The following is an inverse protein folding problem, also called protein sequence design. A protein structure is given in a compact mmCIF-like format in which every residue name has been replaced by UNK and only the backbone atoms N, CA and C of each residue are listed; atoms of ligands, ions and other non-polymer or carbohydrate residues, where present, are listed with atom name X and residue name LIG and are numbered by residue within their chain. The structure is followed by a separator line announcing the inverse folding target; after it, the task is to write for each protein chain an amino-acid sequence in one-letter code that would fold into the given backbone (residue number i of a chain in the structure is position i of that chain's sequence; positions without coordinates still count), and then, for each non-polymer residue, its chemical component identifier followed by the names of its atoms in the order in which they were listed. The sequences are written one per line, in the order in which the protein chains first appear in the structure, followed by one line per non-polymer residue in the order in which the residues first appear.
data_IF_470045295430
#
_entry.id   IF_470045295430
#
_cell.length_a   1.000
_cell.length_b   1.000
_cell.length_c   1.000
_cell.angle_alpha   90.00
_cell.angle_beta   90.00
_cell.angle_gamma   90.00
#
_symmetry.space_group_name_H-M   'P 1'
#
loop_
_entity.id
_entity.type
_entity.pdbx_description
1 polymer ?
#
# COMPACT_ATOMS: atom_id res chain seq x y z
N UNK A 1 -21.49 13.03 0.76
CA UNK A 1 -21.56 14.39 -0.47
C UNK A 1 -20.40 14.75 -1.34
N UNK A 2 -20.68 14.68 -2.31
CA UNK A 2 -19.62 15.16 -2.79
C UNK A 2 -18.95 16.70 -2.49
N UNK A 3 -17.90 16.60 -2.29
CA UNK A 3 -17.11 17.69 -2.11
C UNK A 3 -16.43 18.93 -2.70
N UNK A 4 -16.13 18.67 -3.96
CA UNK A 4 -16.18 18.92 -5.28
C UNK A 4 -16.49 19.09 -6.46
N UNK A 5 -16.14 19.56 -7.56
CA UNK A 5 -16.89 19.91 -9.07
C UNK A 5 -16.34 18.87 -9.38
N UNK A 6 -17.53 18.36 -10.99
CA UNK A 6 -16.59 17.53 -11.97
C UNK A 6 -15.67 18.54 -12.72
N UNK A 7 -15.57 19.70 -13.04
CA UNK A 7 -14.47 20.39 -13.42
C UNK A 7 -13.30 20.33 -12.78
N UNK A 8 -13.74 20.62 -11.50
CA UNK A 8 -12.15 20.34 -10.96
C UNK A 8 -11.47 19.74 -10.93
N UNK A 9 -12.12 18.01 -10.72
CA UNK A 9 -12.14 16.42 -10.68
C UNK A 9 -11.21 16.59 -12.28
N UNK A 10 -11.46 17.00 -13.51
CA UNK A 10 -11.82 17.02 -14.95
C UNK A 10 -10.00 17.73 -15.17
N UNK A 11 -10.21 18.92 -14.59
CA UNK A 11 -8.82 19.73 -14.48
C UNK A 11 -7.76 19.09 -14.05
N UNK A 12 -7.62 19.04 -12.95
CA UNK A 12 -6.76 18.04 -11.90
C UNK A 12 -6.18 16.92 -12.98
N UNK A 13 -7.14 15.79 -13.59
CA UNK A 13 -6.89 14.50 -14.09
C UNK A 13 -6.05 15.03 -15.35
N UNK A 14 -6.66 15.94 -16.00
CA UNK A 14 -5.62 16.12 -17.06
C UNK A 14 -4.12 16.36 -16.60
N UNK A 15 -3.84 17.73 -15.27
CA UNK A 15 -3.12 18.11 -15.89
C UNK A 15 -1.90 16.64 -14.93
N UNK A 16 -2.62 16.04 -14.09
CA UNK A 16 -1.80 14.80 -13.86
C UNK A 16 -1.38 13.86 -14.74
N UNK A 17 -2.36 13.22 -15.46
CA UNK A 17 -2.27 13.03 -17.18
C UNK A 17 -1.05 13.12 -18.03
N UNK A 18 -1.55 14.57 -17.69
CA UNK A 18 -0.52 15.14 -19.00
C UNK A 18 0.93 15.27 -18.17
N UNK A 19 1.39 15.11 -17.01
CA UNK A 19 2.36 15.34 -16.09
C UNK A 19 3.32 13.57 -16.54
N UNK A 20 2.33 12.63 -16.32
CA UNK A 20 3.13 11.14 -16.85
C UNK A 20 3.07 11.20 -18.26
N UNK A 21 2.33 11.51 -19.05
CA UNK A 21 2.70 11.43 -20.76
C UNK A 21 4.01 12.56 -20.84
N UNK A 22 3.97 13.29 -20.67
CA UNK A 22 5.22 14.06 -20.75
C UNK A 22 7.14 13.60 -20.35
N UNK A 23 6.63 12.45 -19.33
CA UNK A 23 8.33 11.71 -19.15
C UNK A 23 7.96 10.24 -19.32
N UNK A 24 7.31 9.89 -19.63
CA UNK A 24 6.58 8.37 -20.65
C UNK A 24 6.78 7.99 -21.28
N UNK A 25 6.63 7.25 -22.12
CA UNK A 25 5.93 6.59 -23.83
C UNK A 25 5.10 5.45 -23.38
N UNK A 26 4.60 4.94 -23.77
CA UNK A 26 3.93 3.85 -24.57
C UNK A 26 4.65 2.45 -24.72
N UNK A 27 4.60 1.19 -24.37
CA UNK A 27 4.98 0.17 -25.63
C UNK A 27 4.27 -0.56 -25.97
N UNK A 28 5.73 -1.52 -27.25
CA UNK A 28 4.31 -2.42 -27.29
C UNK A 28 3.73 -3.93 -26.51
N UNK A 29 5.11 -4.02 -25.55
CA UNK A 29 5.05 -5.26 -24.80
C UNK A 29 4.20 -4.73 -23.35
N UNK A 30 3.47 -4.31 -23.01
CA UNK A 30 3.04 -3.37 -21.82
C UNK A 30 2.90 -4.75 -20.69
N UNK A 31 3.54 -3.58 -19.19
CA UNK A 31 3.44 -4.56 -17.97
C UNK A 31 2.96 -4.02 -17.00
N UNK A 32 2.19 -4.60 -16.37
CA UNK A 32 1.72 -4.01 -15.08
C UNK A 32 1.77 -4.94 -13.56
N UNK A 33 2.36 -4.16 -12.70
CA UNK A 33 2.82 -4.34 -11.57
C UNK A 33 1.64 -4.07 -10.50
N UNK A 34 0.77 -5.31 -10.12
CA UNK A 34 -0.31 -4.96 -9.44
C UNK A 34 0.66 -5.30 -7.32
N UNK A 35 1.16 -4.06 -6.61
CA UNK A 35 1.14 -4.13 -5.71
C UNK A 35 0.40 -4.64 -4.67
N UNK A 36 0.86 -5.76 -3.71
CA UNK A 36 -0.19 -6.10 -2.77
C UNK A 36 0.35 -6.13 -1.26
N UNK A 37 -0.14 -6.20 -0.01
CA UNK A 37 0.47 -6.07 1.21
C UNK A 37 -0.34 -5.54 2.41
N UNK A 38 -0.50 -5.92 3.72
CA UNK A 38 -1.22 -4.97 4.14
C UNK A 38 -0.07 -3.19 4.42
N UNK A 39 -1.13 -2.47 5.38
CA UNK A 39 -0.34 -1.35 5.42
C UNK A 39 0.55 -1.47 6.37
N UNK A 40 1.24 -0.29 6.13
CA UNK A 40 2.96 -0.26 6.90
C UNK A 40 3.48 -1.40 6.48
N UNK A 41 3.76 -2.50 5.92
CA UNK A 41 4.09 -3.32 5.33
C UNK A 41 5.49 -3.71 4.37
N UNK A 42 5.48 -2.39 3.91
CA UNK A 42 6.84 -1.72 3.46
C UNK A 42 6.63 -1.39 1.68
N UNK A 43 5.01 -1.40 1.37
CA UNK A 43 4.99 -1.45 -0.06
C UNK A 43 6.16 -0.55 -1.08
N UNK A 44 6.12 0.84 -0.70
CA UNK A 44 7.49 1.29 -1.41
C UNK A 44 8.63 1.02 -1.04
N UNK A 45 9.08 0.39 -0.48
CA UNK A 45 10.48 -0.58 -0.67
C UNK A 45 10.42 -1.43 -2.00
N UNK A 46 9.13 -2.01 -2.09
CA UNK A 46 9.39 -3.08 -3.17
C UNK A 46 9.07 -2.40 -4.50
N UNK A 47 8.25 -1.63 -4.23
CA UNK A 47 7.87 -0.38 -5.69
C UNK A 47 9.18 0.15 -6.30
N UNK A 48 10.04 0.61 -5.20
CA UNK A 48 11.60 1.61 -5.83
C UNK A 48 12.39 0.63 -6.01
N UNK A 49 12.71 -0.99 -5.39
CA UNK A 49 12.86 -2.25 -6.24
C UNK A 49 12.92 -2.61 -7.68
N UNK A 50 11.57 -2.33 -7.84
CA UNK A 50 10.81 -2.99 -9.19
C UNK A 50 11.35 -1.84 -10.54
N UNK A 51 11.09 -0.80 -9.82
CA UNK A 51 10.79 0.81 -10.67
C UNK A 51 12.55 1.33 -10.88
N UNK A 52 13.36 0.87 -10.26
CA UNK A 52 15.05 1.07 -10.50
C UNK A 52 15.55 1.79 -11.67
N UNK A 53 15.16 1.79 -12.98
CA UNK A 53 15.43 2.40 -14.49
C UNK A 53 13.98 3.05 -14.39
N UNK A 54 12.98 3.87 -13.44
CA UNK A 54 12.20 4.15 -13.88
C UNK A 54 11.23 4.47 -14.92
N UNK A 55 10.84 3.22 -14.91
CA UNK A 55 10.16 2.84 -16.65
C UNK A 55 8.94 2.59 -16.41
N UNK A 56 8.31 2.71 -14.91
CA UNK A 56 7.05 2.38 -14.63
C UNK A 56 6.41 3.82 -13.92
N UNK A 57 5.02 4.07 -14.54
CA UNK A 57 4.45 4.99 -13.83
C UNK A 57 4.05 4.65 -12.68
N UNK A 58 4.08 4.85 -11.34
CA UNK A 58 3.20 4.73 -10.06
C UNK A 58 2.07 5.41 -9.62
N UNK A 59 1.16 4.36 -9.77
CA UNK A 59 0.01 5.03 -9.21
C UNK A 59 -0.65 4.22 -7.53
N UNK A 60 -0.25 5.32 -6.89
CA UNK A 60 -1.06 5.12 -5.52
C UNK A 60 -1.88 6.11 -5.39
N UNK A 61 -3.15 5.56 -4.86
CA UNK A 61 -4.46 6.40 -4.63
C UNK A 61 -4.12 7.60 -3.65
N UNK A 62 -3.39 7.20 -2.90
CA UNK A 62 -2.94 7.88 -1.80
C UNK A 62 -2.14 9.36 -2.20
N UNK A 63 -0.99 9.16 -3.00
CA UNK A 63 -0.79 10.37 -3.67
C UNK A 63 -1.46 11.69 -4.61
N UNK A 64 -2.53 11.15 -4.66
CA UNK A 64 -3.63 12.18 -5.50
C UNK A 64 -4.70 13.05 -3.87
N UNK A 65 -4.31 13.20 -3.23
CA UNK A 65 -4.88 13.36 -1.77
C UNK A 65 -4.76 14.79 -1.55
N UNK A 66 -3.89 14.95 -1.79
CA UNK A 66 -2.94 16.34 -1.58
C UNK A 66 -3.67 17.39 -2.99
N UNK A 67 -3.86 16.42 -4.16
CA UNK A 67 -4.00 17.69 -5.34
C UNK A 67 -6.16 17.86 -4.71
N UNK A 68 -7.17 17.68 -4.00
CA UNK A 68 -7.94 17.75 -3.61
C UNK A 68 -7.98 19.09 -3.38
N UNK A 69 -9.25 20.16 -4.33
CA UNK A 69 -8.89 22.02 -4.14
C UNK A 69 -9.20 22.10 -2.79
N UNK A 70 -9.70 21.35 -1.84
CA UNK A 70 -10.08 21.85 0.01
C UNK A 70 -9.16 21.00 0.51
N UNK A 71 -8.09 20.65 0.43
CA UNK A 71 -7.28 19.83 1.25
C UNK A 71 -6.77 20.36 2.21
N UNK A 72 -6.29 21.54 2.32
CA UNK A 72 -6.05 22.01 3.70
C UNK A 72 -6.78 22.65 4.24
N UNK A 73 -8.28 22.71 3.91
CA UNK A 73 -9.43 23.13 5.06
C UNK A 73 -9.45 21.83 5.54
N UNK A 74 -9.69 20.92 4.98
CA UNK A 74 -9.88 19.54 5.16
C UNK A 74 -9.15 18.75 6.18
N UNK A 75 -8.02 19.19 6.28
CA UNK A 75 -6.90 18.74 6.97
C UNK A 75 -6.66 19.54 8.80
N UNK A 76 -7.26 20.99 7.99
CA UNK A 76 -7.23 21.91 9.16
C UNK A 76 -8.74 21.63 10.38
N UNK A 77 -9.72 21.26 9.56
CA UNK A 77 -11.14 20.79 9.73
C UNK A 77 -11.15 19.32 10.67
N UNK A 78 -10.99 18.40 10.02
CA UNK A 78 -10.90 17.34 10.63
C UNK A 78 -9.65 16.59 10.83
N UNK A 79 -8.38 17.39 10.61
CA UNK A 79 -6.85 16.47 11.25
C UNK A 79 -6.92 15.16 11.15
N UNK A 80 -6.58 14.02 11.82
CA UNK A 80 -6.35 12.78 11.57
C UNK A 80 -7.29 12.10 10.67
N UNK A 81 -8.88 12.57 10.60
CA UNK A 81 -9.49 12.23 9.89
C UNK A 81 -10.11 12.69 8.31
N UNK A 82 -9.11 13.90 8.48
CA UNK A 82 -9.27 14.28 6.74
C UNK A 82 -9.37 13.24 5.34
N UNK A 83 -8.58 12.21 5.82
CA UNK A 83 -8.34 11.10 4.59
C UNK A 83 -9.65 10.48 4.05
N UNK A 84 -10.84 10.65 5.25
CA UNK A 84 -12.20 10.48 4.78
C UNK A 84 -12.56 11.11 3.80
N UNK A 85 -12.32 12.14 3.74
CA UNK A 85 -12.88 13.22 3.21
C UNK A 85 -12.20 13.76 1.63
N UNK A 86 -11.45 13.24 1.66
CA UNK A 86 -10.31 12.96 0.35
C UNK A 86 -10.52 11.74 -0.44
N UNK A 87 -10.97 10.76 -0.20
CA UNK A 87 -10.86 9.07 -0.62
C UNK A 87 -11.61 9.25 -1.70
N UNK A 88 -12.71 9.68 -2.07
CA UNK A 88 -13.61 9.33 -3.06
C UNK A 88 -12.60 10.43 -4.15
N UNK A 89 -12.29 11.30 -3.90
CA UNK A 89 -11.55 12.34 -5.04
C UNK A 89 -10.43 11.69 -5.47
N UNK A 90 -9.43 10.71 -4.17
CA UNK A 90 -8.47 10.19 -4.58
C UNK A 90 -8.46 8.92 -5.93
N UNK A 91 -9.65 8.31 -4.77
CA UNK A 91 -10.30 7.00 -5.87
C UNK A 91 -10.64 7.45 -7.55
N UNK A 92 -11.69 8.34 -7.91
CA UNK A 92 -11.44 9.01 -8.91
C UNK A 92 -10.73 9.52 -9.96
N UNK A 93 -9.68 9.88 -9.31
CA UNK A 93 -8.43 10.19 -10.49
C UNK A 93 -7.85 8.99 -10.44
N UNK A 94 -7.14 7.98 -9.56
CA UNK A 94 -6.83 6.60 -10.04
C UNK A 94 -7.34 5.88 -10.86
N UNK A 95 -8.92 5.65 -10.48
CA UNK A 95 -9.30 4.89 -11.46
C UNK A 95 -9.39 5.34 -12.94
N UNK A 96 -9.71 7.09 -13.07
CA UNK A 96 -9.48 7.70 -14.58
C UNK A 96 -8.09 7.33 -15.08
N UNK A 97 -6.89 7.69 -14.03
CA UNK A 97 -5.45 7.05 -14.75
C UNK A 97 -5.31 5.71 -15.11
N UNK A 98 -5.33 4.88 -14.11
CA UNK A 98 -5.53 3.40 -14.31
C UNK A 98 -6.28 2.80 -15.96
N UNK A 99 -6.96 3.62 -15.86
CA UNK A 99 -7.73 3.55 -17.67
C UNK A 99 -7.33 4.15 -18.73
N UNK A 100 -6.38 5.26 -18.37
CA UNK A 100 -6.46 6.13 -20.03
C UNK A 100 -4.86 5.75 -20.17
N UNK A 101 -4.15 5.41 -18.90
CA UNK A 101 -2.84 4.88 -19.25
C UNK A 101 -2.89 3.74 -19.87
N UNK A 102 -3.70 2.79 -19.05
CA UNK A 102 -3.61 1.14 -19.77
C UNK A 102 -4.30 0.85 -20.92
N UNK A 103 -5.33 2.11 -21.44
CA UNK A 103 -5.55 2.10 -22.34
C UNK A 103 -4.63 2.34 -23.50
N UNK A 104 -3.78 3.05 -23.47
CA UNK A 104 -2.39 3.70 -24.08
C UNK A 104 -1.21 2.86 -23.72
N UNK A 105 -1.66 1.72 -23.16
CA UNK A 105 -0.12 0.47 -23.08
C UNK A 105 1.18 1.39 -22.49
N UNK A 106 0.94 2.24 -21.38
CA UNK A 106 2.15 2.31 -20.70
C UNK A 106 2.10 1.02 -19.56
N UNK A 107 3.37 0.95 -18.96
CA UNK A 107 4.06 0.37 -17.83
C UNK A 107 3.57 0.96 -16.69
N UNK A 108 2.84 0.17 -15.61
CA UNK A 108 2.37 0.69 -14.54
C UNK A 108 2.45 -0.14 -13.49
N UNK A 109 3.21 0.53 -12.46
CA UNK A 109 3.18 0.24 -10.67
C UNK A 109 1.47 0.60 -10.27
N UNK A 110 0.48 -0.27 -9.93
CA UNK A 110 -0.44 0.47 -8.86
C UNK A 110 -0.36 -0.37 -7.67
N UNK A 111 -0.26 0.79 -6.56
CA UNK A 111 -0.67 0.40 -5.06
C UNK A 111 -1.85 -0.17 -4.93
N UNK A 112 -2.08 -1.41 -4.04
CA UNK A 112 -3.27 -1.84 -3.50
C UNK A 112 -3.21 -2.58 -2.13
N UNK A 113 -3.99 -2.77 -1.51
CA UNK A 113 -3.89 -3.38 -0.21
C UNK A 113 -4.28 -5.10 -0.20
N UNK A 114 -4.82 -5.77 -0.91
CA UNK A 114 -5.64 -6.66 -1.32
C UNK A 114 -6.42 -7.39 -0.22
N UNK A 115 -7.13 -6.05 0.39
CA UNK A 115 -8.33 -6.13 1.29
C UNK A 115 -9.61 -7.01 0.15
N UNK A 116 -9.72 -7.19 -0.62
CA UNK A 116 -10.70 -8.08 -1.53
C UNK A 116 -10.00 -8.26 -2.48
N UNK A 117 -10.29 -9.37 -2.93
CA UNK A 117 -9.69 -10.25 -4.22
C UNK A 117 -10.53 -9.63 -5.85
N UNK A 118 -11.78 -9.05 -5.57
CA UNK A 118 -12.80 -8.83 -6.71
C UNK A 118 -11.53 -7.35 -7.34
N UNK A 119 -11.35 -6.52 -6.81
CA UNK A 119 -10.58 -5.33 -7.05
C UNK A 119 -9.16 -5.41 -8.30
N UNK A 120 -8.50 -6.65 -7.07
CA UNK A 120 -7.21 -6.85 -8.54
C UNK A 120 -7.58 -7.80 -9.47
N UNK A 121 -8.35 -8.53 -9.23
CA UNK A 121 -8.95 -9.51 -10.80
C UNK A 121 -9.54 -8.52 -11.48
N UNK A 122 -10.41 -7.46 -11.09
CA UNK A 122 -10.80 -6.47 -12.31
C UNK A 122 -9.95 -5.60 -13.06
N UNK A 123 -9.10 -5.55 -12.45
CA UNK A 123 -7.97 -4.60 -13.00
C UNK A 123 -7.29 -5.58 -13.74
N UNK A 124 -6.83 -7.13 -13.49
CA UNK A 124 -5.80 -7.69 -14.06
C UNK A 124 -7.12 -8.16 -15.56
N UNK A 125 -8.08 -8.50 -15.47
CA UNK A 125 -8.70 -9.04 -16.96
C UNK A 125 -8.97 -7.69 -17.46
N UNK A 126 -8.71 -6.62 -16.96
CA UNK A 126 -8.71 -5.18 -17.92
C UNK A 126 -7.44 -5.48 -18.56
N UNK A 127 -6.51 -5.67 -17.84
CA UNK A 127 -5.06 -5.18 -18.49
C UNK A 127 -4.84 -6.50 -19.38
N UNK A 128 -5.18 -7.63 -19.10
CA UNK A 128 -4.74 -8.93 -20.17
C UNK A 128 -5.73 -8.90 -21.47
N UNK A 129 -6.98 -8.07 -21.39
CA UNK A 129 -7.64 -7.60 -22.46
C UNK A 129 -7.32 -6.43 -23.48
N UNK A 130 -6.32 -5.86 -22.77
CA UNK A 130 -5.30 -4.76 -23.46
C UNK A 130 -3.86 -5.52 -23.79
N UNK A 131 -3.73 -6.73 -23.31
CA UNK A 131 -2.49 -7.21 -23.97
C UNK A 131 -1.89 -6.71 -23.23
N UNK A 132 -1.63 -6.65 -21.77
CA UNK A 132 -0.82 -6.80 -20.83
C UNK A 132 -0.08 -7.62 -20.28
N UNK A 133 1.38 -8.07 -19.76
CA UNK A 133 1.55 -9.09 -19.24
C UNK A 133 1.38 -8.32 -17.53
N UNK A 134 0.72 -9.06 -16.59
CA UNK A 134 -0.05 -8.70 -15.38
C UNK A 134 0.69 -9.64 -14.13
N UNK A 135 1.37 -9.05 -13.58
CA UNK A 135 2.23 -9.56 -12.34
C UNK A 135 1.66 -8.90 -11.43
N UNK A 136 1.17 -9.55 -10.07
CA UNK A 136 0.88 -9.50 -9.10
C UNK A 136 2.13 -9.85 -7.92
N UNK A 137 2.73 -8.45 -6.90
CA UNK A 137 3.46 -8.47 -6.04
C UNK A 137 3.04 -8.08 -5.04
N UNK A 138 3.46 -9.03 -4.04
CA UNK A 138 3.11 -9.04 -2.56
C UNK A 138 4.31 -8.67 -1.28
N UNK A 139 3.82 -8.05 -0.32
CA UNK A 139 4.52 -7.84 0.64
C UNK A 139 4.31 -8.78 1.99
N UNK A 140 5.10 -9.69 2.61
CA UNK A 140 4.21 -10.45 3.57
C UNK A 140 5.15 -10.12 4.49
N UNK A 141 4.52 -9.20 5.77
CA UNK A 141 5.53 -9.29 6.86
C UNK A 141 4.43 -9.60 7.75
N UNK A 142 5.22 -10.22 9.42
CA UNK A 142 4.27 -9.66 10.44
C UNK A 142 3.42 -9.27 10.75
N UNK A 143 2.24 -9.28 11.32
CA UNK A 143 1.05 -8.24 11.59
C UNK A 143 1.63 -7.03 12.39
N UNK A 144 2.29 -7.79 13.58
CA UNK A 144 2.71 -6.93 14.41
C UNK A 144 3.60 -5.68 13.95
N UNK A 145 4.90 -6.60 13.47
CA UNK A 145 5.60 -5.78 12.34
C UNK A 145 4.87 -4.74 11.48
N UNK A 146 3.71 -4.86 10.92
CA UNK A 146 3.02 -4.10 9.77
C UNK A 146 2.48 -2.68 10.58
N UNK A 147 1.98 -3.06 11.38
CA UNK A 147 0.46 -2.36 12.40
C UNK A 147 1.98 -1.07 12.80
N UNK A 148 2.82 -1.75 13.71
CA UNK A 148 3.89 -0.96 13.80
C UNK A 148 4.64 0.08 12.51
N UNK A 149 4.46 -0.58 11.72
CA UNK A 149 5.34 0.35 10.45
C UNK A 149 4.02 1.68 9.89
N UNK A 150 2.77 1.36 10.25
CA UNK A 150 1.30 2.21 10.33
C UNK A 150 1.75 3.72 11.33
N UNK A 151 1.95 3.06 12.58
CA UNK A 151 2.46 4.05 13.66
C UNK A 151 3.34 4.65 13.17
N UNK A 152 4.61 4.02 12.97
CA UNK A 152 6.16 4.80 12.66
C UNK A 152 5.71 5.85 11.31
N UNK A 153 4.77 5.72 10.58
CA UNK A 153 4.76 6.30 8.99
C UNK A 153 3.72 7.55 9.60
N UNK A 154 3.01 7.48 10.38
CA UNK A 154 2.51 8.28 10.98
C UNK A 154 3.32 9.74 11.64
N UNK A 155 4.19 8.99 12.15
CA UNK A 155 4.96 10.34 13.25
C UNK A 155 6.03 10.59 11.94
N UNK A 156 6.70 9.82 11.26
CA UNK A 156 7.72 10.55 9.85
C UNK A 156 6.77 11.38 9.26
N UNK A 157 5.37 11.18 8.93
CA UNK A 157 4.93 12.40 8.05
C UNK A 157 4.69 13.49 8.85
N UNK A 158 4.77 13.70 10.03
CA UNK A 158 4.76 14.85 10.98
C UNK A 158 6.26 15.64 11.32
N UNK A 159 7.01 14.91 11.59
CA UNK A 159 8.66 15.04 11.48
C UNK A 159 9.20 15.53 9.81
N UNK A 160 8.29 15.10 9.06
CA UNK A 160 8.95 15.78 7.73
C UNK A 160 7.96 17.03 7.17
N UNK A 161 6.93 17.43 7.92
CA UNK A 161 5.94 18.54 8.16
C UNK A 161 5.20 17.92 7.20
N UNK A 162 5.03 16.91 6.67
CA UNK A 162 3.40 16.51 5.79
C UNK A 162 2.55 16.28 6.17
N UNK A 163 1.14 16.47 6.14
CA UNK A 163 0.00 15.84 6.71
C UNK A 163 -0.07 14.49 7.22
N UNK A 164 0.04 14.17 8.51
CA UNK A 164 -0.14 13.23 8.43
C UNK A 164 -1.47 12.25 8.56
N UNK A 165 -1.44 10.72 8.24
CA UNK A 165 -2.29 9.87 7.78
C UNK A 165 -2.66 8.41 8.91
N UNK A 166 -3.06 8.55 9.53
CA UNK A 166 -3.37 7.30 10.56
C UNK A 166 -4.27 6.04 9.73
N UNK A 167 -3.86 4.70 9.86
CA UNK A 167 -4.31 4.06 9.64
C UNK A 167 -4.98 3.27 11.13
N UNK A 168 -6.49 3.13 11.07
CA UNK A 168 -7.12 2.89 12.25
C UNK A 168 -6.85 0.95 12.31
N UNK A 169 -6.40 0.39 13.39
CA UNK A 169 -5.85 -0.56 13.78
C UNK A 169 -6.87 -1.86 13.02
N UNK A 170 -8.39 -1.63 13.33
CA UNK A 170 -9.55 -1.96 12.84
C UNK A 170 -8.91 -2.65 11.31
N UNK A 171 -9.15 -1.70 10.16
CA UNK A 171 -8.62 -1.54 8.48
C UNK A 171 -7.43 -2.43 8.68
N UNK A 172 -6.36 -1.86 9.70
CA UNK A 172 -5.05 -2.76 9.56
C UNK A 172 -5.07 -4.35 9.47
N UNK A 173 -6.21 -4.20 10.43
CA UNK A 173 -6.27 -5.64 10.91
C UNK A 173 -7.50 -6.76 10.14
N UNK A 174 -8.25 -5.94 9.53
CA UNK A 174 -9.22 -6.48 8.47
C UNK A 174 -8.30 -6.88 6.96
N UNK A 175 -7.46 -6.23 6.35
CA UNK A 175 -6.66 -6.73 5.77
C UNK A 175 -5.65 -8.05 5.75
N UNK A 176 -5.21 -7.49 7.29
CA UNK A 176 -4.32 -8.49 7.83
C UNK A 176 -5.26 -10.45 7.74
N UNK A 177 -6.42 -10.31 7.61
CA UNK A 177 -7.20 -11.38 8.18
C UNK A 177 -7.89 -11.95 6.61
N UNK A 178 -7.68 -10.84 5.78
CA UNK A 178 -8.04 -11.41 3.99
C UNK A 178 -7.36 -11.34 3.33
N UNK A 179 -6.29 -11.12 3.71
CA UNK A 179 -5.31 -11.54 2.49
C UNK A 179 -4.68 -12.49 2.09
N UNK A 180 -4.61 -13.50 3.19
CA UNK A 180 -4.40 -14.90 2.28
C UNK A 180 -5.51 -16.13 1.91
N UNK A 181 -6.89 -15.52 2.25
CA UNK A 181 -8.16 -16.05 1.64
C UNK A 181 -8.22 -15.16 -0.15
N UNK A 182 -8.18 -13.85 0.21
CA UNK A 182 -8.09 -13.03 -1.30
C UNK A 182 -6.80 -13.60 -2.43
N UNK A 183 -5.79 -13.67 -1.74
CA UNK A 183 -4.84 -14.28 -2.44
C UNK A 183 -5.17 -15.54 -3.33
N UNK A 184 -5.43 -16.80 -2.84
CA UNK A 184 -5.86 -18.17 -2.99
C UNK A 184 -7.32 -17.73 -3.86
N UNK A 185 -8.01 -16.97 -3.58
CA UNK A 185 -9.16 -16.23 -4.69
C UNK A 185 -8.06 -15.89 -6.32
N UNK A 186 -7.29 -15.29 -5.77
CA UNK A 186 -6.59 -14.62 -6.94
C UNK A 186 -6.12 -15.83 -7.86
N UNK A 187 -4.83 -16.13 -7.13
CA UNK A 187 -4.13 -18.06 -7.62
C UNK A 187 -5.04 -18.57 -8.45
N UNK A 188 -6.52 -18.81 -7.35
CA UNK A 188 -7.42 -19.73 -8.53
C UNK A 188 -7.86 -19.78 -9.74
N UNK A 189 -7.29 -17.83 -9.70
CA UNK A 189 -8.39 -17.38 -10.86
C UNK A 189 -7.25 -17.52 -12.01
N UNK A 190 -6.24 -17.98 -12.20
CA UNK A 190 -5.48 -18.71 -12.98
C UNK A 190 -4.94 -16.97 -13.96
N UNK A 191 -5.58 -15.62 -14.16
CA UNK A 191 -5.58 -14.77 -14.40
C UNK A 191 -3.95 -13.76 -14.53
N UNK A 192 -3.02 -13.87 -13.47
CA UNK A 192 -2.11 -13.20 -13.65
C UNK A 192 -1.07 -14.25 -14.47
N UNK A 193 -0.21 -13.50 -15.12
CA UNK A 193 0.63 -14.38 -15.63
C UNK A 193 2.00 -14.59 -14.38
N UNK A 194 2.50 -13.70 -13.50
CA UNK A 194 3.00 -14.06 -12.04
C UNK A 194 2.50 -13.44 -10.78
N UNK A 195 2.46 -14.51 -9.67
CA UNK A 195 2.33 -13.76 -8.13
C UNK A 195 3.91 -14.07 -7.36
N UNK A 196 4.06 -13.30 -7.20
CA UNK A 196 5.07 -13.13 -6.16
C UNK A 196 5.04 -12.43 -5.01
N UNK A 197 5.90 -13.68 -3.93
CA UNK A 197 5.56 -12.83 -2.79
C UNK A 197 6.71 -12.62 -2.10
N UNK A 198 7.21 -11.29 -1.38
CA UNK A 198 8.40 -10.67 -0.73
C UNK A 198 8.29 -10.57 1.05
N UNK A 199 9.26 -10.87 1.69
CA UNK A 199 9.46 -9.76 3.05
C UNK A 199 10.02 -8.21 2.78
N UNK A 200 10.07 -7.49 3.79
CA UNK A 200 10.03 -6.60 4.25
C UNK A 200 11.12 -5.88 3.03
N UNK A 201 12.69 -6.91 3.17
CA UNK A 201 13.75 -6.54 2.95
C UNK A 201 13.76 -7.13 1.17
N UNK A 202 12.74 -7.49 0.71
CA UNK A 202 12.50 -7.58 -0.96
C UNK A 202 13.12 -9.18 -1.33
N UNK A 203 13.85 -9.94 0.02
CA UNK A 203 13.53 -10.86 -0.39
C UNK A 203 12.75 -12.21 -1.10
N UNK A 204 12.79 -12.71 -2.23
CA UNK A 204 11.52 -13.40 -2.51
C UNK A 204 11.27 -14.63 -1.69
N UNK A 205 10.07 -14.72 -1.29
CA UNK A 205 9.34 -15.94 -0.62
C UNK A 205 8.79 -16.98 -1.56
N UNK A 206 8.39 -16.55 -2.85
CA UNK A 206 7.67 -17.09 -3.30
C UNK A 206 7.71 -16.96 -5.01
N UNK A 207 7.42 -17.70 -5.86
CA UNK A 207 7.30 -17.61 -7.23
C UNK A 207 6.60 -18.18 -8.41
N UNK A 208 5.20 -18.09 -8.49
CA UNK A 208 4.72 -19.01 -9.36
C UNK A 208 4.94 -19.62 -10.65
N UNK A 209 6.01 -18.91 -10.90
CA UNK A 209 6.75 -19.47 -12.23
C UNK A 209 7.36 -20.43 -11.75
N UNK A 210 7.98 -20.37 -10.68
CA UNK A 210 8.79 -21.71 -10.23
C UNK A 210 8.23 -22.83 -9.29
N UNK A 211 7.21 -22.51 -8.67
CA UNK A 211 6.56 -23.28 -7.85
C UNK A 211 4.93 -23.34 -7.98
N UNK A 212 4.31 -23.95 -9.35
CA UNK A 212 2.93 -23.47 -10.10
C UNK A 212 2.13 -24.64 -8.88
N UNK A 213 2.52 -25.00 -8.43
CA UNK A 213 1.74 -26.51 -7.43
C UNK A 213 1.31 -25.91 -6.45
N UNK A 214 2.26 -24.86 -5.98
CA UNK A 214 2.28 -24.16 -4.03
C UNK A 214 1.14 -23.37 -4.05
N UNK A 215 0.10 -22.79 -3.02
CA UNK A 215 -0.82 -22.01 -2.59
C UNK A 215 -0.38 -21.00 -1.83
N UNK A 216 0.14 -19.80 -2.45
CA UNK A 216 1.15 -18.44 -2.20
C UNK A 216 -0.05 -18.33 -0.59
N UNK A 217 -1.41 -18.30 -0.22
CA UNK A 217 -1.98 -18.39 1.24
C UNK A 217 -0.67 -19.16 2.15
N UNK A 218 -0.45 -20.33 1.72
CA UNK A 218 0.00 -21.39 2.39
C UNK A 218 1.41 -20.89 3.17
N UNK A 219 2.29 -19.89 1.95
CA UNK A 219 3.18 -19.18 2.27
C UNK A 219 3.02 -17.79 3.14
N UNK A 220 2.14 -16.83 3.08
CA UNK A 220 1.41 -16.17 4.07
C UNK A 220 1.03 -16.21 5.82
N UNK A 221 0.28 -17.50 5.78
CA UNK A 221 -0.13 -18.36 6.71
C UNK A 221 1.17 -18.60 7.41
N UNK A 222 2.16 -19.25 6.71
CA UNK A 222 3.55 -19.61 7.49
C UNK A 222 4.41 -18.38 7.97
N UNK A 223 4.35 -17.37 7.12
CA UNK A 223 5.34 -16.12 7.75
C UNK A 223 4.43 -15.35 8.77
N UNK A 224 3.32 -15.51 8.79
CA UNK A 224 2.43 -14.61 9.88
C UNK A 224 2.68 -15.33 11.15
N UNK A 225 2.42 -16.92 11.25
CA UNK A 225 2.41 -17.90 12.34
C UNK A 225 3.80 -18.59 12.92
N UNK A 226 5.23 -17.95 11.78
CA UNK A 226 6.57 -18.45 12.32
C UNK A 226 6.91 -17.60 13.56
N UNK A 227 8.02 -18.72 14.11
CA UNK A 227 8.21 -17.93 15.63
C UNK A 227 9.23 -16.61 15.00
N UNK A 228 9.14 -15.21 15.84
CA UNK A 228 10.41 -14.75 15.53
C UNK A 228 12.17 -15.09 15.93
N UNK A 229 12.59 -14.90 14.29
CA UNK A 229 13.79 -14.99 14.72
C UNK A 229 14.67 -13.93 15.70
N UNK A 230 15.39 -13.80 16.38
CA UNK A 230 15.91 -13.23 17.45
C UNK A 230 16.53 -11.99 17.03
N UNK A 231 17.33 -11.24 15.61
CA UNK A 231 17.52 -10.29 14.97
C UNK A 231 16.62 -9.20 14.67
N UNK A 232 15.40 -10.12 14.11
CA UNK A 232 14.28 -9.25 13.62
C UNK A 232 13.55 -9.19 14.80
N UNK A 233 13.27 -9.70 16.22
CA UNK A 233 13.04 -9.37 17.57
C UNK A 233 13.35 -8.42 18.01
N UNK A 234 15.13 -7.93 17.80
CA UNK A 234 15.68 -7.23 18.00
C UNK A 234 15.12 -5.43 17.65
N UNK A 235 15.24 -5.58 16.45
CA UNK A 235 15.28 -4.99 15.21
C UNK A 235 13.50 -4.14 15.47
N UNK A 236 12.35 -5.06 16.11
CA UNK A 236 11.10 -4.66 16.39
C UNK A 236 11.33 -3.82 17.80
N UNK A 237 11.61 -4.09 18.29
CA UNK A 237 11.53 -3.58 19.82
C UNK A 237 12.56 -2.14 19.88
N UNK A 238 13.71 -2.11 19.03
CA UNK A 238 14.05 -0.91 18.69
C UNK A 238 13.34 0.13 17.52
N UNK A 239 12.50 -0.46 16.96
CA UNK A 239 11.03 0.48 16.47
C UNK A 239 10.21 0.86 17.00
N UNK A 240 10.39 0.35 18.34
CA UNK A 240 9.24 0.64 19.05
C UNK A 240 9.74 1.73 20.10
N UNK A 241 11.24 1.74 20.79
CA UNK A 241 12.48 2.74 21.22
C UNK A 241 11.87 4.04 19.99
N UNK A 242 12.58 4.01 19.04
CA UNK A 242 12.41 4.70 17.72
C UNK A 242 11.03 5.65 17.65
N UNK A 243 9.62 4.80 18.18
CA UNK A 243 8.75 5.57 17.85
C UNK A 243 8.38 6.40 19.05
N UNK A 244 8.59 5.77 20.27
CA UNK A 244 8.51 6.33 21.53
C UNK A 244 9.46 7.60 21.67
N UNK A 245 10.88 7.75 20.95
CA UNK A 245 11.30 8.93 21.24
C UNK A 245 10.68 10.30 20.11
N UNK A 246 10.49 9.63 18.75
CA UNK A 246 9.88 10.55 17.81
C UNK A 246 8.79 10.94 18.80
N UNK A 247 7.53 10.52 19.64
CA UNK A 247 7.02 11.49 20.35
C UNK A 247 6.79 11.88 21.19
N UNK A 248 8.22 12.14 21.91
CA UNK A 248 9.03 12.64 23.27
C UNK A 248 9.38 13.81 22.31
N UNK A 249 9.87 13.53 21.63
CA UNK A 249 10.58 14.94 20.35
C UNK A 249 9.48 15.68 20.09
N UNK A 250 8.73 15.40 19.33
CA UNK A 250 7.49 16.52 18.78
C UNK A 250 6.04 16.86 20.41
N UNK A 251 6.63 16.32 21.69
CA UNK A 251 6.26 17.00 22.87
C UNK A 251 4.58 16.21 22.85
N UNK A 252 4.37 14.64 22.16
CA UNK A 252 2.77 14.31 21.94
C UNK A 252 2.35 14.37 23.78
N UNK A 253 1.02 14.55 23.35
CA UNK A 253 -0.28 14.54 24.13
C UNK A 253 0.42 13.04 25.14
N UNK A 254 -0.12 13.19 26.13
CA UNK A 254 -0.23 11.87 26.98
C UNK A 254 -1.69 11.07 26.31
N UNK A 255 -2.48 11.61 25.79
CA UNK A 255 -3.76 11.31 25.43
C UNK A 255 -3.20 10.45 24.22
N UNK A 256 -2.40 10.93 23.61
CA UNK A 256 -1.83 10.35 22.07
C UNK A 256 -0.44 8.95 22.59
N UNK A 257 0.27 9.08 24.01
CA UNK A 257 1.21 8.35 23.96
C UNK A 257 0.25 7.08 24.65
N UNK A 258 -0.96 6.98 25.51
CA UNK A 258 -0.93 5.98 26.28
C UNK A 258 -1.59 4.85 25.80
N UNK A 259 -2.24 5.47 24.40
CA UNK A 259 -2.52 3.57 24.16
C UNK A 259 -1.60 3.43 23.02
N UNK A 260 -0.65 4.11 22.58
CA UNK A 260 0.52 3.43 22.05
C UNK A 260 1.14 3.02 23.21
N UNK A 261 1.54 3.32 24.30
CA UNK A 261 2.29 2.33 24.94
C UNK A 261 1.15 0.91 25.33
N UNK A 262 0.11 1.09 25.81
CA UNK A 262 -0.79 0.10 26.27
C UNK A 262 -0.87 -1.16 25.01
N UNK A 263 -0.50 -0.83 23.75
CA UNK A 263 -0.46 -2.02 22.78
C UNK A 263 0.70 -2.15 22.70
N UNK A 264 2.18 -1.11 22.72
CA UNK A 264 3.59 -1.60 22.76
C UNK A 264 3.83 -3.00 23.63
N UNK A 265 3.02 -2.63 24.47
CA UNK A 265 3.14 -3.62 25.57
C UNK A 265 2.34 -5.11 25.98
N UNK A 266 1.06 -5.01 25.65
CA UNK A 266 0.33 -5.89 25.17
C UNK A 266 0.85 -6.86 23.92
N UNK A 267 1.85 -6.50 22.71
CA UNK A 267 2.38 -7.09 21.40
C UNK A 267 3.48 -7.61 22.37
N UNK A 268 4.31 -7.10 22.96
CA UNK A 268 5.79 -7.39 23.43
C UNK A 268 5.77 -8.82 24.40
N UNK A 269 4.45 -8.74 25.58
CA UNK A 269 4.23 -9.51 26.11
C UNK A 269 3.62 -11.15 25.44
N UNK A 270 2.81 -10.98 24.54
CA UNK A 270 2.19 -11.91 23.51
C UNK A 270 3.73 -12.45 22.77
N UNK A 271 4.79 -11.58 21.90
CA UNK A 271 5.58 -12.47 21.60
C UNK A 271 6.66 -13.12 22.22
N UNK A 272 6.88 -12.68 23.53
CA UNK A 272 7.96 -13.41 24.30
C UNK A 272 7.24 -15.39 24.88
#
# INVERSE_FOLDING_TARGET
MKNYTDEELEKQFKKILHFYKSRYSPTENPKVFLLGGQPGAGKSGLENAINIENEYISISGDDYREYHPKFEELNIRYGKESSKYTQQWAGEITERLIKELGKEKYNLIIEGTLRTAELPLKEAYRFKKNGYEVELNIIVVKPEKSYLGTLLRYEQMITKGKTPRMTPKEHHDLVVNSIGNNLEIIYNSKVFDNIKLFDRENHLLYNYKESPGINPKDIIDKEFKRKWRKEELSEYRKDWEDLLEMLKNREATLDEVGPIKITMNEIIENIN
#
